data_IF_084805559398
#
_entry.id   IF_084805559398
#
_cell.length_a   1.000
_cell.length_b   1.000
_cell.length_c   1.000
_cell.angle_alpha   90.00
_cell.angle_beta   90.00
_cell.angle_gamma   90.00
#
_symmetry.space_group_name_H-M   'P 1'
#
loop_
_entity.id
_entity.type
_entity.pdbx_description
1 polymer ?
#
# COMPACT_ATOMS: atom_id res chain seq x y z
N UNK A 1 -6.49 16.64 -24.29
CA UNK A 1 -6.23 15.47 -23.32
C UNK A 1 -4.73 14.66 -23.60
N UNK A 2 -3.83 14.87 -23.45
CA UNK A 2 -2.22 14.01 -22.89
C UNK A 2 -2.39 12.90 -22.35
N UNK A 3 -2.47 11.69 -23.13
CA UNK A 3 -1.73 10.57 -21.92
C UNK A 3 -0.44 10.37 -22.08
N UNK A 4 -0.21 10.38 -20.44
CA UNK A 4 1.06 10.60 -20.27
C UNK A 4 1.34 8.66 -20.28
N UNK A 5 2.38 8.41 -21.16
CA UNK A 5 2.97 7.32 -20.76
C UNK A 5 4.26 6.96 -19.94
N UNK A 6 3.76 6.31 -18.84
CA UNK A 6 4.53 5.94 -17.91
C UNK A 6 5.27 4.83 -19.23
N UNK A 7 6.38 5.31 -19.49
CA UNK A 7 7.60 4.44 -20.00
C UNK A 7 8.50 3.92 -18.46
N UNK A 8 8.00 2.41 -18.42
CA UNK A 8 8.74 1.69 -17.98
C UNK A 8 10.15 1.66 -18.76
N UNK A 9 11.25 2.37 -18.00
CA UNK A 9 12.66 2.19 -18.67
C UNK A 9 13.13 0.55 -18.10
N UNK A 10 12.32 -0.45 -18.71
CA UNK A 10 12.88 -1.54 -18.70
C UNK A 10 13.96 -1.68 -19.64
N UNK A 11 15.12 -1.59 -19.44
CA UNK A 11 16.23 -1.92 -20.09
C UNK A 11 16.02 -2.91 -20.60
N UNK A 12 15.95 -2.74 -21.90
CA UNK A 12 16.13 -4.62 -22.63
C UNK A 12 17.54 -4.94 -22.64
N UNK A 13 17.64 -6.15 -21.81
CA UNK A 13 18.75 -7.01 -21.62
C UNK A 13 18.47 -7.26 -22.53
N UNK A 14 18.66 -6.85 -24.49
CA UNK A 14 19.16 -8.12 -25.60
C UNK A 14 20.79 -8.06 -25.30
N UNK A 15 21.01 -8.89 -24.60
CA UNK A 15 22.09 -9.66 -24.35
C UNK A 15 22.23 -10.91 -25.12
N UNK A 16 21.46 -10.54 -26.17
CA UNK A 16 21.18 -12.10 -27.17
C UNK A 16 22.22 -12.07 -27.99
N UNK A 17 23.72 -12.98 -27.55
CA UNK A 17 24.18 -13.55 -28.09
C UNK A 17 26.06 -13.84 -27.23
N UNK A 18 26.18 -12.61 -26.41
CA UNK A 18 27.35 -12.53 -26.03
C UNK A 18 27.51 -13.46 -24.24
N UNK A 19 26.72 -13.81 -23.90
CA UNK A 19 26.63 -14.92 -22.77
C UNK A 19 27.29 -16.22 -22.89
N UNK A 20 27.21 -16.81 -24.10
CA UNK A 20 27.51 -18.32 -24.41
C UNK A 20 28.77 -18.25 -23.90
N UNK A 21 29.87 -17.47 -24.18
CA UNK A 21 31.11 -17.75 -23.69
C UNK A 21 32.01 -17.52 -22.66
N UNK A 22 30.79 -16.91 -21.75
CA UNK A 22 31.79 -15.87 -20.58
C UNK A 22 30.73 -17.53 -19.30
N UNK A 23 29.87 -18.09 -19.58
CA UNK A 23 29.15 -19.15 -18.00
C UNK A 23 30.20 -20.37 -17.99
N UNK A 24 31.44 -19.18 -17.49
CA UNK A 24 32.54 -20.50 -16.47
C UNK A 24 31.33 -20.95 -15.90
N UNK A 25 31.51 -21.99 -15.56
CA UNK A 25 30.99 -22.69 -14.53
C UNK A 25 31.32 -22.26 -13.17
N UNK A 26 30.07 -21.53 -12.63
CA UNK A 26 29.86 -20.84 -11.20
C UNK A 26 30.63 -21.75 -9.97
N UNK A 27 31.85 -21.19 -10.30
CA UNK A 27 33.39 -21.96 -9.18
C UNK A 27 32.82 -22.15 -7.76
N UNK A 28 33.46 -22.53 -6.36
CA UNK A 28 33.19 -22.08 -5.50
C UNK A 28 34.03 -20.79 -4.82
N UNK A 29 35.04 -20.63 -5.78
CA UNK A 29 35.97 -19.09 -5.83
C UNK A 29 35.13 -18.13 -6.21
N UNK A 30 34.00 -18.16 -6.65
CA UNK A 30 32.93 -17.45 -6.91
C UNK A 30 31.89 -16.64 -5.69
N UNK A 31 31.59 -17.39 -4.97
CA UNK A 31 30.91 -16.85 -3.83
C UNK A 31 32.72 -16.29 -2.64
N UNK A 32 33.50 -15.95 -3.12
CA UNK A 32 34.60 -16.03 -1.99
C UNK A 32 34.26 -14.52 -1.48
N UNK A 33 34.26 -13.45 -1.05
CA UNK A 33 34.50 -12.00 -0.41
C UNK A 33 32.97 -11.81 -0.38
N UNK A 34 32.06 -12.56 -0.26
CA UNK A 34 30.38 -12.40 -0.19
C UNK A 34 30.22 -12.10 1.67
N UNK A 35 29.34 -11.40 1.96
CA UNK A 35 28.83 -11.13 3.35
C UNK A 35 28.01 -12.75 3.24
N UNK A 36 27.78 -13.16 4.72
CA UNK A 36 27.41 -14.24 5.27
C UNK A 36 25.83 -14.60 4.77
N UNK A 37 25.23 -13.68 4.37
CA UNK A 37 23.88 -13.69 4.03
C UNK A 37 23.68 -14.01 2.26
N UNK A 38 24.45 -12.81 1.48
CA UNK A 38 24.96 -13.43 0.54
C UNK A 38 25.95 -14.46 -0.28
N UNK A 39 26.91 -14.99 0.45
CA UNK A 39 27.43 -16.21 0.37
C UNK A 39 26.52 -17.83 0.61
N UNK A 40 25.41 -17.47 1.24
CA UNK A 40 24.51 -18.52 1.74
C UNK A 40 23.87 -18.74 0.14
N UNK A 41 22.88 -17.33 -0.18
CA UNK A 41 22.53 -17.74 -1.78
C UNK A 41 23.49 -17.96 -2.57
N UNK A 42 24.88 -18.20 -2.96
CA UNK A 42 26.29 -18.26 -3.85
C UNK A 42 26.10 -19.32 -3.64
N UNK A 43 26.50 -20.06 -2.13
CA UNK A 43 26.58 -21.71 -1.84
C UNK A 43 25.48 -22.41 -2.36
N UNK A 44 24.28 -22.35 -2.12
CA UNK A 44 23.23 -22.72 -2.58
C UNK A 44 22.96 -23.02 -3.91
N UNK A 45 23.33 -21.68 -5.14
CA UNK A 45 22.87 -21.71 -6.41
C UNK A 45 24.34 -22.32 -6.67
N UNK A 46 25.41 -22.45 -6.46
CA UNK A 46 27.03 -23.18 -7.05
C UNK A 46 26.06 -24.75 -6.48
N UNK A 47 25.96 -25.10 -5.40
CA UNK A 47 25.54 -26.44 -5.49
C UNK A 47 24.98 -26.82 -6.36
N UNK A 48 22.83 -26.42 -6.60
CA UNK A 48 21.84 -26.60 -7.67
C UNK A 48 22.56 -26.58 -8.68
N UNK A 49 23.66 -26.18 -9.49
CA UNK A 49 24.12 -26.18 -10.95
C UNK A 49 25.21 -27.22 -10.57
N UNK A 50 26.09 -27.65 -9.64
CA UNK A 50 26.71 -28.73 -9.56
C UNK A 50 25.74 -29.88 -9.84
N UNK A 51 24.52 -29.79 -9.01
CA UNK A 51 23.58 -31.30 -8.62
C UNK A 51 23.48 -31.25 -10.14
N UNK A 52 22.58 -30.34 -10.94
CA UNK A 52 22.02 -30.32 -12.32
C UNK A 52 23.31 -30.69 -13.41
N UNK A 53 24.69 -30.34 -13.30
CA UNK A 53 25.75 -30.74 -14.40
C UNK A 53 25.66 -32.27 -14.32
N UNK A 54 25.53 -32.81 -12.92
CA UNK A 54 25.84 -34.30 -12.59
C UNK A 54 25.00 -35.02 -12.63
N UNK A 55 23.49 -34.61 -12.69
CA UNK A 55 22.73 -35.59 -12.83
C UNK A 55 22.38 -35.33 -14.81
N UNK A 56 23.11 -35.02 -15.32
CA UNK A 56 22.85 -34.32 -17.19
C UNK A 56 23.78 -35.04 -17.73
N UNK A 57 23.67 -36.19 -18.15
CA UNK A 57 24.31 -36.91 -18.83
C UNK A 57 24.57 -36.49 -20.56
N UNK A 58 25.78 -36.53 -20.51
CA UNK A 58 27.14 -36.86 -21.80
C UNK A 58 26.78 -36.42 -22.76
N UNK A 59 25.96 -37.52 -23.50
CA UNK A 59 24.90 -37.63 -25.01
C UNK A 59 23.89 -36.74 -24.93
N UNK A 60 23.34 -36.09 -23.78
CA UNK A 60 21.90 -35.26 -24.40
C UNK A 60 22.85 -34.14 -24.52
N UNK A 61 24.41 -33.70 -24.04
CA UNK A 61 25.14 -32.38 -24.64
C UNK A 61 24.93 -31.81 -26.13
N UNK A 62 24.88 -33.14 -27.00
CA UNK A 62 24.55 -33.24 -28.19
C UNK A 62 23.52 -33.11 -29.04
N UNK A 63 22.28 -33.35 -28.04
CA UNK A 63 20.63 -33.16 -28.74
C UNK A 63 19.68 -32.21 -27.85
N UNK A 64 20.16 -31.85 -26.79
CA UNK A 64 19.76 -30.01 -26.23
C UNK A 64 18.63 -30.24 -25.37
N UNK A 65 18.53 -31.48 -24.28
CA UNK A 65 17.47 -30.70 -23.20
C UNK A 65 17.90 -29.94 -23.24
N UNK A 66 17.25 -28.44 -23.10
CA UNK A 66 18.06 -27.00 -23.20
C UNK A 66 17.08 -25.84 -21.81
N UNK A 67 16.35 -26.80 -21.09
CA UNK A 67 15.58 -26.78 -19.69
C UNK A 67 17.15 -26.72 -18.28
N UNK A 68 17.71 -27.87 -18.50
CA UNK A 68 18.60 -27.88 -17.21
C UNK A 68 19.50 -26.77 -17.74
N UNK A 69 19.69 -26.78 -18.85
CA UNK A 69 20.53 -25.73 -19.45
C UNK A 69 20.03 -24.20 -19.10
N UNK A 70 19.36 -23.97 -19.42
CA UNK A 70 18.74 -22.61 -18.98
C UNK A 70 18.42 -22.10 -17.77
N UNK A 71 18.26 -23.60 -17.05
CA UNK A 71 18.32 -23.12 -15.00
C UNK A 71 19.64 -22.94 -14.89
N UNK A 72 20.60 -23.62 -15.46
CA UNK A 72 22.05 -23.57 -14.85
C UNK A 72 22.65 -22.15 -15.15
N UNK A 73 21.86 -21.69 -16.64
CA UNK A 73 22.34 -20.21 -16.78
C UNK A 73 21.96 -18.80 -16.25
N UNK A 74 20.73 -19.36 -15.58
CA UNK A 74 19.87 -18.64 -14.69
C UNK A 74 20.29 -18.56 -13.74
N UNK A 75 20.87 -19.55 -12.65
CA UNK A 75 21.79 -19.72 -11.40
C UNK A 75 23.14 -18.99 -11.58
N UNK A 76 23.92 -19.17 -12.70
CA UNK A 76 25.19 -18.13 -13.18
C UNK A 76 25.22 -17.19 -12.81
N UNK A 77 24.00 -16.47 -13.54
CA UNK A 77 23.63 -14.91 -13.32
C UNK A 77 23.24 -14.90 -12.65
N UNK A 78 23.05 -15.58 -11.82
CA UNK A 78 22.66 -15.42 -10.15
C UNK A 78 23.46 -14.78 -8.98
N UNK A 79 24.49 -16.18 -9.47
CA UNK A 79 25.73 -16.05 -8.71
C UNK A 79 27.08 -15.07 -9.15
N UNK A 80 26.93 -14.46 -10.65
CA UNK A 80 27.56 -13.33 -10.90
C UNK A 80 26.80 -12.08 -10.31
N UNK A 81 25.37 -11.63 -10.00
CA UNK A 81 25.01 -10.48 -9.53
C UNK A 81 25.17 -10.41 -7.96
N UNK A 82 25.56 -11.23 -7.60
CA UNK A 82 25.39 -11.07 -5.98
C UNK A 82 26.46 -10.13 -5.27
N UNK A 83 27.42 -10.05 -6.17
CA UNK A 83 28.79 -9.01 -6.10
C UNK A 83 28.22 -7.84 -6.59
N UNK A 84 27.02 -7.08 -7.24
CA UNK A 84 26.89 -6.30 -7.44
C UNK A 84 25.53 -5.99 -6.55
N UNK A 85 24.61 -7.24 -6.11
CA UNK A 85 23.28 -7.16 -5.83
C UNK A 85 23.39 -5.86 -4.46
N UNK A 86 21.81 -4.84 -4.55
CA UNK A 86 21.73 -3.90 -3.57
C UNK A 86 20.87 -5.09 -2.03
N UNK A 87 20.42 -4.73 -1.26
CA UNK A 87 19.86 -4.74 -0.24
C UNK A 87 18.79 -5.85 -0.26
N UNK A 88 18.26 -5.70 -1.49
CA UNK A 88 17.07 -7.06 -2.40
C UNK A 88 17.84 -7.77 -3.30
N UNK A 89 17.75 -8.84 -3.33
CA UNK A 89 17.62 -9.66 -4.60
C UNK A 89 16.22 -9.71 -5.24
N UNK A 90 16.46 -9.41 -6.64
CA UNK A 90 15.07 -10.03 -7.17
C UNK A 90 14.81 -11.35 -7.78
N UNK A 91 14.60 -11.82 -7.44
CA UNK A 91 15.17 -13.55 -8.18
C UNK A 91 12.95 -14.18 -8.47
N UNK A 92 13.35 -14.57 -9.46
CA UNK A 92 11.56 -15.08 -10.11
C UNK A 92 11.77 -15.92 -10.63
N UNK A 93 11.86 -17.18 -9.26
CA UNK A 93 11.63 -18.55 -10.02
C UNK A 93 9.82 -18.77 -9.21
N UNK A 94 9.49 -18.71 -10.54
CA UNK A 94 7.75 -18.57 -9.92
C UNK A 94 7.19 -19.79 -10.94
N UNK A 95 7.15 -20.92 -10.56
CA UNK A 95 6.18 -21.63 -11.25
C UNK A 95 4.88 -21.21 -11.56
N UNK A 96 4.45 -21.12 -12.26
CA UNK A 96 2.86 -20.78 -12.83
C UNK A 96 1.97 -21.77 -13.53
N UNK A 97 1.05 -21.98 -13.52
CA UNK A 97 0.34 -23.00 -14.23
C UNK A 97 -0.82 -21.98 -14.58
N UNK A 98 -0.74 -22.00 -16.58
CA UNK A 98 -1.57 -21.38 -17.39
C UNK A 98 -2.68 -22.31 -17.58
N UNK A 99 -4.09 -21.71 -18.01
CA UNK A 99 -5.36 -22.79 -18.31
C UNK A 99 -4.88 -21.86 -20.17
N UNK A 100 -4.37 -23.19 -21.07
CA UNK A 100 -4.19 -22.60 -22.19
C UNK A 100 -6.13 -23.17 -23.04
N UNK A 101 -6.79 -22.66 -23.56
CA UNK A 101 -7.49 -23.22 -24.42
C UNK A 101 -7.04 -23.53 -25.54
N UNK A 102 -7.31 -24.65 -26.14
CA UNK A 102 -6.93 -25.36 -27.80
C UNK A 102 -8.00 -25.96 -28.20
N UNK A 103 -8.55 -26.36 -29.18
CA UNK A 103 -9.08 -27.03 -30.17
C UNK A 103 -10.70 -27.51 -28.94
N UNK A 104 -10.96 -26.63 -28.32
CA UNK A 104 -12.45 -26.93 -27.64
C UNK A 104 -11.97 -27.43 -26.35
N UNK A 105 -10.94 -27.85 -25.78
CA UNK A 105 -10.38 -28.16 -24.93
C UNK A 105 -9.27 -27.25 -23.88
N UNK A 106 -9.15 -27.66 -22.63
CA UNK A 106 -8.65 -26.69 -21.56
C UNK A 106 -7.13 -27.22 -21.19
N UNK A 107 -6.27 -26.39 -21.22
CA UNK A 107 -5.01 -27.42 -20.91
C UNK A 107 -3.90 -26.72 -19.76
N UNK A 108 -3.33 -27.42 -19.37
CA UNK A 108 -2.54 -26.58 -18.01
C UNK A 108 -1.41 -26.78 -18.41
N UNK A 109 -0.47 -25.81 -18.30
CA UNK A 109 1.23 -25.66 -18.65
C UNK A 109 1.60 -25.24 -17.49
N UNK A 110 2.62 -25.52 -17.11
CA UNK A 110 3.42 -25.44 -15.49
C UNK A 110 4.34 -24.68 -16.10
N UNK A 111 5.45 -23.61 -16.20
CA UNK A 111 6.06 -23.10 -16.12
C UNK A 111 6.88 -22.47 -14.99
N UNK A 112 8.31 -22.20 -14.91
CA UNK A 112 9.17 -21.78 -14.21
C UNK A 112 9.95 -20.43 -13.80
N UNK A 113 9.37 -19.46 -15.32
CA UNK A 113 10.23 -18.04 -15.77
C UNK A 113 9.09 -17.41 -16.42
N UNK A 114 8.10 -16.21 -15.27
CA UNK A 114 7.14 -16.05 -15.58
C UNK A 114 7.45 -14.17 -16.15
N UNK A 115 8.70 -13.84 -17.40
CA UNK A 115 8.91 -12.99 -18.23
C UNK A 115 9.85 -13.28 -18.78
N UNK A 116 9.82 -13.09 -20.30
CA UNK A 116 10.83 -13.19 -21.68
C UNK A 116 11.15 -14.26 -22.15
N UNK A 117 12.17 -14.75 -22.65
CA UNK A 117 12.14 -15.82 -24.27
C UNK A 117 12.82 -16.93 -23.49
N UNK A 118 13.41 -16.99 -22.38
CA UNK A 118 13.61 -18.48 -21.44
C UNK A 118 12.47 -18.98 -20.51
N UNK A 119 11.41 -19.22 -21.12
CA UNK A 119 10.36 -20.09 -20.13
C UNK A 119 11.04 -21.73 -20.47
N UNK A 120 10.90 -22.43 -19.19
CA UNK A 120 11.28 -23.65 -18.81
C UNK A 120 9.96 -24.30 -18.92
N UNK A 121 9.43 -25.14 -19.68
CA UNK A 121 8.19 -25.51 -19.22
C UNK A 121 8.57 -26.84 -18.31
N UNK A 122 7.84 -26.74 -17.44
CA UNK A 122 7.72 -27.99 -16.51
C UNK A 122 7.00 -28.98 -17.27
N UNK A 123 5.78 -29.07 -17.25
CA UNK A 123 4.84 -29.86 -17.80
C UNK A 123 3.75 -29.42 -18.26
N UNK A 124 3.25 -30.09 -19.60
CA UNK A 124 1.63 -29.95 -20.54
C UNK A 124 1.53 -30.98 -19.88
N UNK A 125 -0.19 -30.90 -18.90
CA UNK A 125 -0.81 -32.11 -18.88
C UNK A 125 -2.01 -31.94 -20.24
N UNK A 126 -2.31 -32.92 -20.55
CA UNK A 126 -2.68 -33.98 -21.59
C UNK A 126 -2.25 -33.19 -23.36
N UNK A 127 -1.04 -32.94 -23.37
CA UNK A 127 -0.36 -33.18 -24.92
C UNK A 127 -0.81 -32.42 -25.49
N UNK A 128 -0.78 -30.79 -25.22
CA UNK A 128 -0.99 -29.58 -26.50
C UNK A 128 0.10 -30.36 -27.68
N UNK A 129 -0.26 -30.21 -28.32
CA UNK A 129 0.54 -30.62 -30.34
C UNK A 129 1.69 -29.65 -29.87
N UNK A 130 2.97 -29.94 -30.15
CA UNK A 130 4.10 -29.58 -30.38
C UNK A 130 4.36 -28.53 -31.36
N UNK A 131 3.60 -28.41 -32.35
CA UNK A 131 3.56 -26.81 -32.57
C UNK A 131 2.70 -26.00 -33.01
N UNK A 132 1.86 -25.66 -31.04
CA UNK A 132 0.98 -25.20 -30.54
C UNK A 132 1.73 -24.11 -29.60
N UNK A 133 3.40 -24.84 -29.06
CA UNK A 133 3.90 -24.05 -28.17
C UNK A 133 4.67 -22.95 -28.58
N UNK A 134 5.19 -22.27 -28.11
CA UNK A 134 5.48 -20.91 -28.01
C UNK A 134 7.21 -21.28 -28.97
N UNK A 135 7.27 -20.95 -29.84
CA UNK A 135 8.68 -21.05 -29.84
C UNK A 135 10.03 -20.76 -29.24
N UNK A 136 11.09 -21.86 -29.25
CA UNK A 136 11.95 -21.98 -27.82
C UNK A 136 11.84 -21.92 -26.81
N UNK A 137 10.56 -22.61 -26.47
CA UNK A 137 10.33 -23.29 -24.68
C UNK A 137 10.76 -24.36 -25.16
N UNK A 138 11.81 -24.66 -23.59
CA UNK A 138 12.19 -25.89 -22.91
C UNK A 138 11.75 -26.77 -22.40
N UNK A 139 11.41 -27.86 -23.45
CA UNK A 139 10.90 -29.29 -21.97
C UNK A 139 11.50 -29.84 -20.95
N UNK A 140 11.64 -29.89 -20.18
CA UNK A 140 11.98 -30.74 -19.06
C UNK A 140 11.28 -32.44 -19.49
N UNK A 141 12.53 -32.97 -19.07
CA UNK A 141 11.93 -34.57 -18.89
C UNK A 141 11.83 -34.51 -17.51
N UNK A 142 10.93 -35.70 -17.14
CA UNK A 142 10.31 -36.29 -16.30
C UNK A 142 11.43 -36.15 -14.73
N UNK A 143 12.23 -36.58 -15.25
CA UNK A 143 13.66 -36.61 -14.64
C UNK A 143 13.66 -35.64 -13.88
N UNK A 144 14.29 -34.54 -15.32
CA UNK A 144 14.49 -33.32 -15.22
C UNK A 144 13.93 -32.58 -14.08
N UNK A 145 12.22 -32.69 -14.79
CA UNK A 145 11.01 -31.73 -13.76
C UNK A 145 11.38 -31.69 -12.41
N UNK A 146 11.52 -32.73 -11.72
CA UNK A 146 11.97 -32.99 -10.25
C UNK A 146 13.38 -32.12 -9.71
N UNK A 147 14.58 -32.58 -10.68
CA UNK A 147 15.87 -31.80 -10.33
C UNK A 147 15.86 -30.20 -10.29
N UNK A 148 15.08 -30.05 -11.40
CA UNK A 148 14.76 -28.66 -11.87
C UNK A 148 13.97 -27.44 -10.35
N UNK A 149 12.55 -28.61 -10.37
CA UNK A 149 11.65 -28.12 -9.29
C UNK A 149 12.74 -27.85 -7.45
N UNK A 150 13.35 -28.71 -7.47
CA UNK A 150 13.94 -28.76 -6.07
C UNK A 150 15.39 -27.73 -6.04
N UNK A 151 15.56 -27.79 -7.45
CA UNK A 151 16.66 -26.64 -7.61
C UNK A 151 16.29 -25.43 -7.15
N UNK A 152 15.44 -24.64 -7.82
CA UNK A 152 14.67 -23.51 -7.95
C UNK A 152 13.85 -23.05 -6.86
N UNK A 153 13.15 -24.25 -5.71
CA UNK A 153 13.14 -24.17 -4.31
C UNK A 153 13.77 -23.89 -3.70
N UNK A 154 15.36 -24.63 -3.48
CA UNK A 154 16.51 -24.65 -2.88
C UNK A 154 16.75 -23.08 -2.59
N UNK A 155 17.18 -22.53 -3.99
CA UNK A 155 17.46 -20.97 -4.31
C UNK A 155 16.44 -19.79 -3.86
N UNK A 156 15.36 -20.30 -4.01
CA UNK A 156 14.22 -19.11 -3.46
C UNK A 156 14.16 -19.38 -2.08
N UNK A 157 14.39 -20.65 -2.00
CA UNK A 157 14.28 -20.53 -0.18
C UNK A 157 15.85 -19.60 0.51
N UNK A 158 16.69 -19.63 0.16
CA UNK A 158 18.16 -19.31 0.26
C UNK A 158 17.88 -17.70 -0.21
N UNK A 159 17.41 -17.52 -0.93
CA UNK A 159 17.23 -16.23 -1.53
C UNK A 159 15.72 -15.32 -0.84
N UNK A 160 15.13 -16.26 -0.46
CA UNK A 160 13.95 -15.26 0.66
C UNK A 160 14.58 -15.36 1.94
N UNK A 161 15.57 -16.30 2.70
CA UNK A 161 16.14 -15.96 3.82
C UNK A 161 17.00 -14.43 3.45
N UNK A 162 17.81 -14.67 2.46
CA UNK A 162 18.68 -13.48 2.29
C UNK A 162 17.70 -12.01 2.29
N UNK A 163 16.32 -12.20 1.69
CA UNK A 163 15.52 -10.70 1.49
C UNK A 163 14.44 -10.66 3.06
N UNK A 164 14.90 -11.46 3.92
CA UNK A 164 14.02 -11.42 5.22
C UNK A 164 14.04 -10.44 5.74
N UNK A 165 15.16 -9.98 6.30
CA UNK A 165 15.52 -8.79 6.87
C UNK A 165 14.87 -7.09 5.95
N UNK A 166 15.07 -7.17 4.77
CA UNK A 166 14.52 -6.03 4.04
C UNK A 166 13.13 -6.01 3.70
N UNK A 167 12.56 -7.23 3.40
CA UNK A 167 10.63 -7.76 3.60
C UNK A 167 10.08 -7.45 4.72
N UNK A 168 11.17 -8.07 5.95
CA UNK A 168 10.09 -7.78 7.14
C UNK A 168 10.56 -6.01 7.56
N UNK A 169 11.23 -5.57 7.22
CA UNK A 169 11.40 -3.62 7.65
C UNK A 169 10.83 -3.17 6.48
N UNK A 170 10.54 -4.05 5.42
CA UNK A 170 9.51 -2.89 4.80
C UNK A 170 7.80 -2.88 4.90
N UNK A 171 7.90 -4.25 5.90
CA UNK A 171 6.55 -4.64 6.02
C UNK A 171 6.24 -4.28 7.45
N UNK A 172 6.97 -3.87 8.35
CA UNK A 172 7.04 -2.90 9.27
C UNK A 172 6.99 -1.35 8.94
N UNK A 173 7.05 -0.98 8.03
CA UNK A 173 6.72 0.36 7.13
C UNK A 173 5.53 0.39 6.62
N UNK A 174 5.32 -0.62 5.92
CA UNK A 174 4.08 -0.54 5.43
C UNK A 174 3.38 -0.75 6.37
N UNK A 175 3.05 -1.31 7.86
CA UNK A 175 2.32 -1.49 8.73
C UNK A 175 2.55 -0.20 9.54
N UNK A 176 2.88 0.68 9.60
CA UNK A 176 3.21 2.35 10.11
C UNK A 176 2.45 3.37 9.37
N UNK A 177 2.50 2.57 8.30
CA UNK A 177 1.89 3.46 6.88
C UNK A 177 0.62 2.98 7.29
N UNK A 178 0.09 1.74 7.04
CA UNK A 178 -1.26 1.21 7.21
C UNK A 178 -1.80 2.02 8.85
N UNK A 179 -1.23 1.51 9.39
CA UNK A 179 -1.71 2.21 11.06
C UNK A 179 -2.21 4.06 10.94
N UNK A 180 -1.10 4.52 10.40
CA UNK A 180 -1.45 5.66 10.16
C UNK A 180 -2.75 6.26 9.05
N UNK A 181 -2.61 5.62 8.03
CA UNK A 181 -3.76 6.21 7.56
C UNK A 181 -5.27 5.70 8.34
N UNK A 182 -5.14 4.10 9.10
CA UNK A 182 -6.42 4.21 9.79
C UNK A 182 -6.85 5.02 10.85
N UNK A 183 -5.66 5.70 11.26
CA UNK A 183 -5.61 7.04 12.23
C UNK A 183 -6.43 8.27 11.76
N UNK A 184 -5.80 8.30 10.42
CA UNK A 184 -6.14 9.99 9.67
C UNK A 184 -8.40 9.34 9.71
N UNK A 185 -8.56 8.05 9.12
CA UNK A 185 -9.42 7.87 8.71
C UNK A 185 -10.47 7.50 10.22
N UNK A 186 -10.16 7.25 11.21
CA UNK A 186 -10.75 7.21 12.68
C UNK A 186 -10.70 8.28 13.56
N UNK A 187 -9.50 8.81 13.67
CA UNK A 187 -9.32 10.04 14.78
C UNK A 187 -8.78 11.33 14.25
N UNK A 188 -8.60 11.35 12.81
CA UNK A 188 -8.56 12.56 12.27
C UNK A 188 -9.88 13.45 11.65
N UNK A 189 -9.40 14.74 10.99
CA UNK A 189 -10.75 14.82 11.29
C UNK A 189 -11.31 14.60 10.15
N UNK A 190 -12.59 14.75 10.49
CA UNK A 190 -13.63 13.91 9.48
C UNK A 190 -13.79 14.87 8.10
N UNK A 191 -14.09 14.53 6.96
CA UNK A 191 -13.70 15.33 5.82
C UNK A 191 -15.55 14.74 5.04
N UNK A 192 -15.90 15.95 5.09
CA UNK A 192 -17.38 15.72 3.84
C UNK A 192 -16.74 15.69 2.56
N UNK A 193 -17.58 14.95 1.83
CA UNK A 193 -17.21 14.77 0.27
C UNK A 193 -16.54 16.11 -0.24
N UNK A 194 -17.32 16.81 -0.57
CA UNK A 194 -17.23 18.46 -0.88
C UNK A 194 -15.70 18.97 -0.31
N UNK A 195 -15.46 18.83 0.88
CA UNK A 195 -14.58 19.05 1.16
C UNK A 195 -13.50 18.03 0.45
N UNK A 196 -13.51 16.92 0.74
CA UNK A 196 -12.71 16.00 -0.09
C UNK A 196 -12.29 16.19 -1.35
N UNK A 197 -13.20 16.44 -2.46
CA UNK A 197 -13.18 16.97 -3.70
C UNK A 197 -12.39 18.51 -3.72
N UNK A 198 -12.81 19.08 -2.67
CA UNK A 198 -11.53 20.61 -2.70
C UNK A 198 -9.93 20.13 -2.51
N UNK A 199 -9.78 19.77 -1.90
CA UNK A 199 -8.54 19.48 -0.85
C UNK A 199 -7.56 18.35 -2.15
N UNK A 200 -8.53 17.41 -2.80
CA UNK A 200 -7.93 16.81 -3.97
C UNK A 200 -7.27 17.60 -4.70
N UNK A 201 -8.13 18.62 -5.15
CA UNK A 201 -8.01 19.63 -6.41
C UNK A 201 -7.02 20.82 -5.91
N UNK A 202 -7.23 20.99 -4.37
CA UNK A 202 -5.68 22.04 -4.11
C UNK A 202 -4.56 21.34 -4.13
N UNK A 203 -4.82 19.98 -3.46
CA UNK A 203 -3.38 19.33 -3.24
C UNK A 203 -2.60 18.72 -4.96
N UNK A 204 -3.89 18.78 -5.87
CA UNK A 204 -3.09 18.39 -7.34
C UNK A 204 -1.63 17.66 -7.80
N UNK A 205 -1.38 16.71 -7.02
CA UNK A 205 -0.26 15.57 -7.03
C UNK A 205 -1.14 14.46 -8.03
N UNK A 206 -1.18 13.85 -9.22
CA UNK A 206 -1.87 12.69 -9.03
C UNK A 206 -2.17 11.72 -8.36
N UNK A 207 -3.37 11.72 -8.57
CA UNK A 207 -4.26 11.02 -7.02
C UNK A 207 -3.57 10.35 -6.36
N UNK A 208 -3.01 10.21 -4.96
CA UNK A 208 -1.76 10.20 -4.98
C UNK A 208 -2.70 9.46 -3.31
N UNK A 209 -3.48 8.31 -3.44
CA UNK A 209 -3.81 7.47 -2.25
C UNK A 209 -2.68 7.12 -1.08
N UNK A 210 -1.38 7.50 -1.92
CA UNK A 210 -0.21 6.59 -1.23
C UNK A 210 0.38 7.81 -0.56
N UNK A 211 0.03 8.87 -0.22
CA UNK A 211 0.79 10.09 0.35
C UNK A 211 -0.69 10.49 1.37
N UNK A 212 -0.22 10.66 3.24
CA UNK A 212 -1.12 10.93 3.69
C UNK A 212 -1.07 12.39 3.78
N UNK A 213 -2.15 12.73 4.16
CA UNK A 213 -2.90 14.39 4.42
C UNK A 213 -2.34 14.85 5.31
N UNK A 214 -0.98 16.05 4.82
CA UNK A 214 -0.48 17.07 5.99
C UNK A 214 -0.81 17.95 6.20
N UNK A 215 -2.09 18.41 5.19
CA UNK A 215 -2.31 19.66 5.50
C UNK A 215 -4.15 19.31 4.80
N UNK A 216 -5.17 19.86 5.39
CA UNK A 216 -6.76 20.09 4.73
C UNK A 216 -7.23 21.41 5.08
N UNK A 217 -7.91 21.82 3.75
CA UNK A 217 -8.76 22.87 4.10
C UNK A 217 -10.20 22.17 4.23
N UNK A 218 -10.49 23.24 5.47
CA UNK A 218 -12.18 23.16 5.98
C UNK A 218 -12.73 23.90 5.12
N UNK A 219 -14.07 23.79 4.38
CA UNK A 219 -15.05 24.16 3.64
C UNK A 219 -16.59 23.96 4.09
N UNK A 220 -16.80 24.75 4.35
CA UNK A 220 -18.43 24.50 4.72
C UNK A 220 -19.10 23.57 5.46
N UNK A 221 -18.00 23.46 6.84
CA UNK A 221 -18.37 21.86 7.40
C UNK A 221 -18.98 22.31 8.56
N UNK A 222 -20.48 21.61 8.60
CA UNK A 222 -21.28 21.57 9.76
C UNK A 222 -21.04 20.64 10.99
N UNK A 223 -21.23 21.34 11.95
CA UNK A 223 -20.96 20.61 13.23
C UNK A 223 -22.20 20.67 14.17
N UNK A 224 -22.37 20.25 15.30
CA UNK A 224 -23.27 20.14 16.57
C UNK A 224 -22.66 20.62 17.90
N UNK A 225 -22.97 21.06 19.14
CA UNK A 225 -21.93 21.01 20.35
C UNK A 225 -22.92 22.18 21.16
N UNK A 226 -22.14 22.35 22.02
CA UNK A 226 -22.37 23.10 22.87
C UNK A 226 -21.82 24.46 23.14
N UNK A 227 -22.96 25.52 23.01
CA UNK A 227 -22.49 27.21 23.40
C UNK A 227 -22.53 27.39 24.85
N UNK A 228 -21.67 27.98 25.41
CA UNK A 228 -21.60 28.79 26.77
C UNK A 228 -21.49 30.10 26.40
N UNK A 229 -22.91 30.70 26.80
CA UNK A 229 -23.34 31.93 26.74
C UNK A 229 -23.07 32.51 28.37
N UNK A 230 -22.12 33.89 28.25
CA UNK A 230 -22.27 34.53 29.94
C UNK A 230 -22.51 35.52 29.43
N UNK A 231 -23.55 36.26 30.45
CA UNK A 231 -23.58 37.87 31.01
C UNK A 231 -22.46 37.99 31.74
N UNK A 232 -22.65 39.42 32.84
CA UNK A 232 -21.49 39.31 33.75
C UNK A 232 -21.53 38.45 35.32
N UNK A 233 -22.69 38.00 34.89
CA UNK A 233 -22.77 36.98 36.19
C UNK A 233 -22.95 35.37 35.51
N UNK A 234 -21.88 35.14 36.21
CA UNK A 234 -21.44 33.37 35.81
C UNK A 234 -22.63 32.46 36.50
N UNK A 235 -23.79 33.05 37.22
CA UNK A 235 -24.81 31.83 37.92
C UNK A 235 -25.80 31.97 36.69
N UNK A 236 -25.86 32.98 35.87
CA UNK A 236 -26.98 32.51 34.72
C UNK A 236 -26.15 31.44 33.24
N UNK A 237 -25.08 31.17 33.32
CA UNK A 237 -24.52 30.10 32.55
C UNK A 237 -25.03 28.98 32.05
N UNK A 238 -25.97 28.92 30.99
CA UNK A 238 -26.56 27.79 30.77
C UNK A 238 -25.30 27.13 29.38
N UNK A 239 -24.95 25.94 29.37
CA UNK A 239 -24.79 25.14 28.51
C UNK A 239 -26.27 25.29 26.66
N UNK A 240 -25.80 25.71 25.70
CA UNK A 240 -27.49 25.04 24.97
C UNK A 240 -26.55 24.74 23.79
N UNK A 241 -27.67 23.68 23.26
CA UNK A 241 -27.36 23.39 22.02
C UNK A 241 -27.06 23.97 20.79
N UNK A 242 -26.57 24.46 19.67
CA UNK A 242 -26.04 24.60 18.54
C UNK A 242 -25.77 24.52 17.14
N UNK A 243 -26.08 24.58 16.05
CA UNK A 243 -25.37 24.40 15.01
C UNK A 243 -24.29 25.25 15.04
N UNK A 244 -22.76 24.55 14.17
CA UNK A 244 -22.11 25.13 14.06
C UNK A 244 -21.73 25.30 12.33
N UNK A 245 -21.32 26.43 11.64
CA UNK A 245 -21.05 25.99 10.50
C UNK A 245 -19.83 26.70 10.45
N UNK A 246 -18.59 26.21 9.85
CA UNK A 246 -17.40 26.69 9.62
C UNK A 246 -17.26 27.06 8.21
N UNK A 247 -17.25 28.12 7.64
CA UNK A 247 -17.37 28.15 5.59
C UNK A 247 -15.85 28.16 5.60
N UNK A 248 -14.71 28.24 6.18
CA UNK A 248 -13.42 28.28 6.17
C UNK A 248 -12.55 27.81 6.95
N UNK A 249 -11.53 26.77 7.19
CA UNK A 249 -10.75 26.77 7.95
C UNK A 249 -9.66 26.08 7.63
N UNK A 250 -8.35 25.67 8.64
CA UNK A 250 -7.12 25.09 7.87
C UNK A 250 -7.08 24.05 8.70
N UNK A 251 -6.01 22.72 8.66
CA UNK A 251 -5.98 21.50 9.90
C UNK A 251 -4.86 21.25 8.88
N UNK A 252 -3.85 20.61 10.01
CA UNK A 252 -2.69 20.29 9.84
C UNK A 252 -1.90 19.24 10.42
N UNK A 253 -2.08 18.22 10.03
CA UNK A 253 -1.60 16.75 10.26
C UNK A 253 0.15 16.98 10.65
N UNK A 254 0.28 16.37 12.01
CA UNK A 254 1.64 16.02 12.81
C UNK A 254 1.86 14.24 12.60
N UNK A 255 2.89 13.66 12.02
CA UNK A 255 2.95 12.55 11.94
C UNK A 255 4.50 12.56 12.49
N UNK A 256 4.76 11.40 13.28
CA UNK A 256 5.80 10.85 13.74
C UNK A 256 5.84 9.22 13.73
N UNK A 257 6.15 8.74 12.30
CA UNK A 257 5.99 7.24 12.51
C UNK A 257 6.65 6.71 12.86
N UNK A 258 7.55 6.47 13.50
CA UNK A 258 8.35 5.88 14.95
C UNK A 258 8.21 6.22 16.21
N UNK A 259 7.75 7.44 16.33
CA UNK A 259 7.15 7.51 18.06
C UNK A 259 5.93 7.36 18.22
N UNK A 260 5.43 6.78 16.97
CA UNK A 260 3.50 6.17 16.52
C UNK A 260 2.58 8.15 17.53
N UNK A 261 3.48 8.96 17.42
CA UNK A 261 2.72 10.46 17.71
C UNK A 261 1.97 11.07 16.37
N UNK A 262 0.91 10.82 16.77
CA UNK A 262 0.01 11.50 15.73
C UNK A 262 -1.27 12.96 16.39
N UNK A 263 -0.98 13.82 15.71
CA UNK A 263 -1.70 14.60 16.10
C UNK A 263 -2.15 15.46 15.11
N UNK A 264 -3.85 16.75 15.06
CA UNK A 264 -3.46 17.76 14.59
C UNK A 264 -3.89 18.84 14.50
N UNK A 265 -3.48 20.07 14.27
CA UNK A 265 -3.90 21.07 14.90
C UNK A 265 -4.90 22.14 13.87
N UNK A 266 -6.15 22.94 14.26
CA UNK A 266 -6.84 23.06 13.36
C UNK A 266 -7.32 24.42 13.54
N UNK A 267 -7.68 25.45 12.56
CA UNK A 267 -8.41 26.83 12.81
C UNK A 267 -9.67 27.06 11.64
N UNK A 268 -10.99 27.45 12.30
CA UNK A 268 -11.40 27.92 11.26
C UNK A 268 -12.32 29.48 11.37
N UNK A 269 -12.90 29.56 10.70
CA UNK A 269 -14.06 30.34 10.84
C UNK A 269 -15.10 29.47 11.13
N UNK A 270 -16.17 30.56 12.43
CA UNK A 270 -16.98 29.85 12.47
C UNK A 270 -18.50 30.85 12.69
N UNK A 271 -19.82 30.35 12.52
CA UNK A 271 -21.27 30.63 12.25
C UNK A 271 -21.90 29.71 13.34
N UNK A 272 -22.74 30.38 13.87
CA UNK A 272 -23.27 29.62 14.99
C UNK A 272 -25.05 30.22 15.31
N UNK A 273 -25.59 29.26 14.96
CA UNK A 273 -26.89 29.19 15.26
C UNK A 273 -27.85 28.64 16.14
N UNK A 274 -28.47 29.35 16.64
CA UNK A 274 -29.24 29.36 18.16
C UNK A 274 -30.42 29.41 17.93
N UNK A 275 -31.32 28.93 18.57
CA UNK A 275 -33.23 29.39 18.52
C UNK A 275 -32.84 30.93 19.19
N UNK A 276 -32.48 30.86 20.55
CA UNK A 276 -32.48 31.95 21.24
C UNK A 276 -31.75 33.46 21.09
N UNK A 277 -30.66 33.24 19.98
CA UNK A 277 -30.12 34.28 19.79
C UNK A 277 -30.01 34.26 18.42
N UNK A 278 -29.40 35.41 17.95
CA UNK A 278 -29.57 35.67 16.35
C UNK A 278 -27.98 35.06 16.05
N UNK A 279 -27.59 35.09 14.78
CA UNK A 279 -26.20 34.38 14.05
C UNK A 279 -25.58 34.87 14.68
N UNK A 280 -24.59 34.31 15.39
CA UNK A 280 -23.07 34.77 15.85
C UNK A 280 -22.26 34.22 14.50
N UNK A 281 -20.82 35.20 14.90
CA UNK A 281 -19.56 35.10 14.07
C UNK A 281 -18.75 34.58 15.22
N UNK A 282 -17.47 34.11 14.28
CA UNK A 282 -16.46 33.44 15.33
C UNK A 282 -15.53 32.58 14.67
N UNK A 283 -14.26 32.14 15.63
CA UNK A 283 -13.29 31.54 15.47
C UNK A 283 -13.41 30.01 16.32
N UNK A 284 -12.94 29.36 15.98
CA UNK A 284 -12.77 27.96 16.18
C UNK A 284 -11.63 27.26 16.06
N UNK A 285 -10.58 26.58 17.41
CA UNK A 285 -9.28 25.98 17.23
C UNK A 285 -9.96 24.84 17.52
N UNK A 286 -8.82 23.80 16.64
CA UNK A 286 -8.73 22.18 16.96
C UNK A 286 -7.26 21.95 17.88
N UNK A 287 -7.27 20.94 18.35
CA UNK A 287 -6.33 20.02 18.49
C UNK A 287 -7.18 18.49 19.07
N UNK A 288 -6.82 17.56 17.94
CA UNK A 288 -6.87 16.05 17.95
C UNK A 288 -8.58 16.46 17.90
N UNK A 289 -9.19 15.61 18.38
CA UNK A 289 -10.95 15.32 18.99
C UNK A 289 -11.41 16.80 19.84
N UNK A 290 -10.66 17.65 20.41
CA UNK A 290 -10.81 18.61 21.23
C UNK A 290 -11.15 19.97 20.75
N UNK A 291 -12.29 20.61 20.03
CA UNK A 291 -12.33 22.02 19.84
C UNK A 291 -13.16 22.83 20.72
N UNK A 292 -12.76 24.18 20.80
CA UNK A 292 -12.88 25.33 21.56
C UNK A 292 -13.08 26.34 20.65
N UNK A 293 -14.27 27.29 20.49
CA UNK A 293 -14.11 28.32 19.79
C UNK A 293 -15.08 29.38 20.68
N UNK A 294 -14.60 30.92 20.45
CA UNK A 294 -14.92 32.32 20.99
C UNK A 294 -16.22 32.90 19.68
N UNK A 295 -17.26 33.19 19.90
CA UNK A 295 -18.69 33.73 18.78
C UNK A 295 -18.83 35.00 19.54
N UNK A 296 -19.39 35.79 19.03
CA UNK A 296 -19.89 36.59 19.09
C UNK A 296 -21.07 37.18 18.29
N UNK A 297 -22.50 36.94 19.27
CA UNK A 297 -23.72 37.39 18.78
C UNK A 297 -23.94 38.52 18.54
N UNK A 298 -24.93 39.00 17.01
CA UNK A 298 -25.25 39.95 16.45
C UNK A 298 -26.19 40.38 17.12
N UNK A 299 -26.45 41.64 17.65
CA UNK A 299 -27.59 42.34 18.90
C UNK A 299 -28.81 42.81 17.55
N UNK A 300 -29.73 41.78 17.20
CA UNK A 300 -30.65 41.57 16.79
C UNK A 300 -32.00 40.21 17.28
N UNK A 301 -32.18 40.85 18.39
CA UNK A 301 -33.54 39.59 19.05
C UNK A 301 -34.57 40.49 18.15
N UNK A 302 -35.54 39.67 17.45
CA UNK A 302 -36.33 40.06 17.02
C UNK A 302 -37.85 40.58 17.89
N UNK A 303 -36.93 40.72 19.03
CA UNK A 303 -38.13 41.88 20.05
C UNK A 303 -37.71 43.10 19.51
N UNK A 304 -36.84 43.83 19.74
CA UNK A 304 -36.87 45.11 19.11
C UNK A 304 -36.20 46.15 20.35
N UNK A 305 -35.67 45.29 21.60
CA UNK A 305 -34.82 45.65 22.47
C UNK A 305 -33.63 45.55 22.10
N UNK A 306 -32.92 46.60 21.78
CA UNK A 306 -31.47 46.53 21.53
C UNK A 306 -30.39 45.97 22.69
N UNK A 307 -30.20 44.71 22.77
CA UNK A 307 -29.26 43.85 23.58
C UNK A 307 -27.80 44.13 22.84
N UNK A 308 -27.09 44.18 23.93
CA UNK A 308 -25.32 44.76 23.69
C UNK A 308 -24.93 43.16 23.36
N UNK A 309 -24.01 43.28 22.51
CA UNK A 309 -23.62 41.94 21.72
C UNK A 309 -22.85 40.98 22.36
N UNK A 310 -23.72 39.30 22.19
CA UNK A 310 -23.49 38.63 23.93
C UNK A 310 -21.83 37.89 22.94
N UNK A 311 -21.06 37.36 23.71
CA UNK A 311 -20.26 36.65 23.57
C UNK A 311 -20.34 35.39 24.21
N UNK A 312 -19.78 34.48 23.32
CA UNK A 312 -19.94 32.80 23.84
C UNK A 312 -18.48 32.30 23.43
N UNK A 313 -18.37 31.25 24.92
CA UNK A 313 -17.50 30.29 24.00
C UNK A 313 -18.09 28.68 23.99
N UNK A 314 -17.14 28.04 22.58
CA UNK A 314 -18.20 26.72 22.22
C UNK A 314 -17.15 26.12 22.25
N UNK A 315 -17.99 24.87 22.67
CA UNK A 315 -17.20 23.15 22.41
C UNK A 315 -17.77 22.60 21.45
N UNK A 316 -16.94 21.97 20.16
CA UNK A 316 -18.10 21.40 19.49
C UNK A 316 -17.32 20.16 19.29
N UNK A 317 -18.47 18.50 18.69
CA UNK A 317 -17.90 17.90 18.35
C UNK A 317 -18.54 17.48 17.09
N UNK A 318 -18.03 16.61 16.87
CA UNK A 318 -18.33 16.69 14.94
C UNK A 318 -19.19 15.74 14.89
N UNK A 319 -20.47 16.03 14.01
CA UNK A 319 -21.69 15.70 13.78
C UNK A 319 -21.19 13.77 13.60
N UNK A 320 -20.29 13.68 12.69
CA UNK A 320 -20.44 12.52 12.67
C UNK A 320 -20.06 11.42 13.38
N UNK A 321 -19.10 11.75 14.14
CA UNK A 321 -18.65 10.79 15.36
C UNK A 321 -19.76 9.94 16.00
N UNK A 322 -20.64 11.21 16.30
CA UNK A 322 -22.44 11.20 17.09
C UNK A 322 -23.09 10.52 16.54
N UNK A 323 -23.17 10.99 15.24
CA UNK A 323 -23.74 9.48 14.10
C UNK A 323 -23.88 7.87 14.11
N UNK A 324 -21.83 7.84 13.81
CA UNK A 324 -21.65 6.55 13.59
C UNK A 324 -21.81 5.80 14.89
N UNK A 325 -21.36 6.68 16.19
CA UNK A 325 -22.06 5.73 17.62
C UNK A 325 -23.13 5.19 17.84
N UNK A 326 -24.29 6.22 17.32
CA UNK A 326 -25.56 5.96 17.12
C UNK A 326 -26.31 5.10 16.09
N UNK A 327 -25.42 4.76 14.86
CA UNK A 327 -25.65 3.39 13.65
C UNK A 327 -25.17 2.47 14.53
N UNK A 328 -23.75 2.49 15.37
CA UNK A 328 -23.12 1.57 15.96
C UNK A 328 -24.12 0.43 16.88
N UNK A 329 -24.78 1.43 17.67
CA UNK A 329 -25.71 1.09 18.81
C UNK A 329 -26.78 0.63 18.27
N UNK A 330 -27.59 1.24 17.15
CA UNK A 330 -28.72 0.91 16.38
C UNK A 330 -28.02 -0.92 15.72
N UNK A 331 -26.87 -1.00 15.14
CA UNK A 331 -27.13 -2.49 14.43
C UNK A 331 -27.44 -3.50 15.53
N UNK A 332 -26.31 -2.82 17.06
CA UNK A 332 -26.22 -3.97 17.63
C UNK A 332 -27.63 -4.83 18.09
N UNK A 333 -28.27 -3.80 18.08
CA UNK A 333 -29.61 -3.63 19.00
C UNK A 333 -30.51 -4.34 17.75
N UNK A 334 -30.10 -4.44 16.46
CA UNK A 334 -31.19 -4.69 15.53
C UNK A 334 -30.68 -6.18 15.23
N UNK A 335 -29.35 -6.66 15.52
CA UNK A 335 -28.45 -7.95 16.11
C UNK A 335 -28.89 -8.96 16.97
N UNK A 336 -29.60 -8.09 18.38
CA UNK A 336 -29.78 -8.74 19.42
C UNK A 336 -31.72 -8.76 18.97
N UNK A 337 -32.25 -8.17 18.17
CA UNK A 337 -33.38 -8.52 18.20
C UNK A 337 -33.99 -9.39 16.94
N UNK A 338 -32.84 -10.02 16.32
CA UNK A 338 -32.72 -11.15 15.57
C UNK A 338 -32.32 -12.54 16.46
N UNK A 339 -31.81 -12.39 17.62
CA UNK A 339 -31.52 -13.69 18.23
C UNK A 339 -32.75 -14.00 19.38
N UNK A 340 -33.70 -13.40 19.01
CA UNK A 340 -35.03 -13.53 19.70
C UNK A 340 -35.53 -14.04 18.97
#
# INVERSE_FOLDING_TARGET
>A
MRKNALTRLIVPLSLGLVLAAAVGTARADDCAGLDVAKKTVCDEAARQIRILESSWPTAAKTGQPCAPARVILRLGGLVGGLKSAGPYLALEFAAHTDSIPYDGSTYSRSVLFLAEDDEVELSAENGLPLDSRPSGTCLARDDERTAITEAARAVETAVTGYNKPALSQGAAQLKKLSDTWMWVITDGFGQFPWERVFNDLVHRRPLSIYRLPTIEWVLLHPSVGAEITGGSDFSETRAKGALFIEPLGFVRYRFRLDQQKRHYLGASLLLVLREELSPGYGALFRYDRYSVGVVRHTSASASGTGRDPTWGVTATVELLERLQAARTKLKTAEQRARSY
#
